data_IF_234339220348
#
_entry.id   IF_234339220348
#
_cell.length_a   1.000
_cell.length_b   1.000
_cell.length_c   1.000
_cell.angle_alpha   90.00
_cell.angle_beta   90.00
_cell.angle_gamma   90.00
#
_symmetry.space_group_name_H-M   'P 1'
#
loop_
_entity.id
_entity.type
_entity.pdbx_description
1 polymer ?
#
# COMPACT_ATOMS: atom_id res chain seq x y z
N UNK A 1 -22.37 -18.78 -10.39
CA UNK A 1 -21.48 -18.17 -9.52
C UNK A 1 -20.91 -19.22 -8.44
N UNK A 2 -19.81 -19.62 -8.43
CA UNK A 2 -19.56 -20.55 -7.67
C UNK A 2 -19.55 -19.90 -6.08
N UNK A 3 -19.72 -18.69 -5.87
CA UNK A 3 -19.53 -18.46 -4.42
C UNK A 3 -21.03 -18.73 -3.63
N UNK A 4 -22.18 -19.20 -4.42
CA UNK A 4 -23.47 -19.62 -4.13
C UNK A 4 -24.07 -18.45 -3.29
N UNK A 5 -23.54 -16.90 -2.99
CA UNK A 5 -24.11 -15.47 -2.41
C UNK A 5 -23.63 -14.92 -2.84
N UNK A 6 -24.42 -13.65 -3.17
CA UNK A 6 -24.06 -12.15 -3.76
C UNK A 6 -22.93 -11.60 -2.48
N UNK A 7 -21.59 -11.17 -3.05
CA UNK A 7 -20.35 -10.84 -1.78
C UNK A 7 -21.67 -9.21 -1.29
N UNK A 8 -20.59 -9.05 0.04
CA UNK A 8 -21.01 -8.18 1.08
C UNK A 8 -20.11 -7.30 1.56
N UNK A 9 -18.89 -7.72 1.40
CA UNK A 9 -17.31 -7.03 1.27
C UNK A 9 -16.80 -6.16 -0.19
N UNK A 10 -17.12 -6.71 -1.16
CA UNK A 10 -16.48 -6.40 -2.76
C UNK A 10 -15.50 -7.40 -3.16
N UNK A 11 -14.93 -7.97 -1.93
CA UNK A 11 -14.02 -8.78 -1.96
C UNK A 11 -14.36 -10.61 -2.60
N UNK A 12 -13.38 -11.14 -3.21
CA UNK A 12 -13.86 -12.52 -3.54
C UNK A 12 -14.41 -13.70 -2.34
N UNK A 13 -15.70 -13.90 -2.05
CA UNK A 13 -15.97 -14.71 -1.42
C UNK A 13 -15.81 -15.99 -1.32
N UNK A 14 -16.24 -17.00 -0.26
CA UNK A 14 -15.61 -18.60 -0.18
C UNK A 14 -16.47 -19.23 -1.89
N UNK A 15 -15.51 -19.68 -2.60
CA UNK A 15 -15.34 -21.01 -3.39
C UNK A 15 -16.23 -22.00 -3.29
N UNK A 16 -17.50 -22.26 -3.42
CA UNK A 16 -17.80 -23.92 -3.44
C UNK A 16 -17.32 -25.00 -4.14
N UNK A 17 -16.79 -26.28 -3.60
CA UNK A 17 -16.01 -27.04 -4.47
C UNK A 17 -17.02 -27.87 -4.88
N UNK A 18 -18.65 -27.72 -4.95
CA UNK A 18 -19.66 -28.37 -5.44
C UNK A 18 -19.51 -27.92 -7.51
N UNK A 19 -19.54 -26.16 -7.33
CA UNK A 19 -19.40 -26.04 -8.81
C UNK A 19 -18.12 -26.56 -9.43
N UNK A 20 -16.74 -26.91 -8.75
CA UNK A 20 -15.59 -27.24 -9.31
C UNK A 20 -15.87 -28.55 -9.56
N UNK A 21 -16.23 -29.53 -8.58
CA UNK A 21 -16.79 -30.81 -8.99
C UNK A 21 -17.75 -30.94 -10.21
N UNK A 22 -18.68 -30.60 -10.30
CA UNK A 22 -19.48 -30.37 -11.56
C UNK A 22 -18.29 -30.41 -12.90
N UNK A 23 -18.02 -29.01 -13.07
CA UNK A 23 -17.24 -29.19 -13.91
C UNK A 23 -16.24 -29.76 -14.25
N UNK A 24 -15.04 -30.88 -13.34
CA UNK A 24 -14.97 -31.61 -13.21
C UNK A 24 -14.84 -32.79 -14.04
N UNK A 25 -16.04 -33.70 -13.38
CA UNK A 25 -16.61 -34.82 -13.90
C UNK A 25 -17.37 -34.88 -15.57
N UNK A 26 -17.80 -33.11 -15.65
CA UNK A 26 -18.35 -33.24 -17.36
C UNK A 26 -17.23 -32.57 -17.69
N UNK A 27 -15.80 -32.63 -17.22
CA UNK A 27 -14.88 -32.14 -18.59
C UNK A 27 -15.48 -30.56 -19.20
N UNK A 28 -16.22 -29.63 -18.29
CA UNK A 28 -16.81 -28.78 -19.00
C UNK A 28 -15.45 -27.43 -19.29
N UNK A 29 -15.85 -26.32 -19.78
CA UNK A 29 -15.16 -25.53 -19.86
C UNK A 29 -15.59 -24.15 -18.70
N UNK A 30 -14.66 -24.07 -18.17
CA UNK A 30 -15.15 -22.75 -17.41
C UNK A 30 -14.99 -21.10 -17.43
N UNK A 31 -15.68 -20.78 -18.42
CA UNK A 31 -15.37 -19.30 -18.39
C UNK A 31 -15.49 -18.04 -17.40
N UNK A 32 -14.47 -17.46 -16.78
CA UNK A 32 -13.97 -16.40 -15.88
C UNK A 32 -14.91 -15.14 -16.55
N UNK A 33 -15.83 -14.44 -15.39
CA UNK A 33 -16.27 -13.34 -15.96
C UNK A 33 -16.68 -12.56 -14.45
N UNK A 34 -16.02 -11.30 -14.57
CA UNK A 34 -16.36 -10.06 -13.64
C UNK A 34 -17.18 -9.31 -14.07
N UNK A 35 -17.77 -8.74 -13.23
CA UNK A 35 -18.89 -7.67 -13.33
C UNK A 35 -18.74 -6.98 -12.14
N UNK A 36 -17.95 -5.59 -12.92
CA UNK A 36 -18.12 -4.29 -12.17
C UNK A 36 -18.99 -3.17 -11.93
N UNK A 37 -19.14 -2.21 -11.23
CA UNK A 37 -20.56 -1.21 -11.25
C UNK A 37 -21.80 -1.67 -10.33
N UNK A 38 -22.09 -2.31 -10.35
CA UNK A 38 -23.63 -2.94 -10.07
C UNK A 38 -23.18 -3.12 -8.29
N UNK A 39 -22.08 -2.97 -8.01
CA UNK A 39 -21.84 -3.20 -6.52
C UNK A 39 -22.19 -1.38 -5.93
N UNK A 40 -22.24 -0.35 -7.12
CA UNK A 40 -22.39 0.80 -6.58
C UNK A 40 -23.87 1.08 -6.47
N UNK A 41 -24.88 0.13 -7.01
CA UNK A 41 -25.86 0.64 -7.09
C UNK A 41 -26.48 0.29 -5.89
N UNK A 42 -27.73 0.90 -5.62
CA UNK A 42 -28.43 1.14 -3.91
C UNK A 42 -29.33 -0.29 -3.92
N UNK A 43 -29.34 -1.10 -4.81
CA UNK A 43 -29.50 -2.24 -4.65
C UNK A 43 -28.66 -3.25 -4.52
N UNK A 44 -27.68 -2.90 -4.18
CA UNK A 44 -26.29 -3.86 -3.97
C UNK A 44 -26.23 -3.69 -2.40
N UNK A 45 -25.92 -5.32 -1.91
CA UNK A 45 -25.67 -5.83 -0.43
C UNK A 45 -24.58 -5.19 0.19
N UNK A 46 -23.88 -4.06 -0.27
CA UNK A 46 -22.75 -3.55 0.24
C UNK A 46 -22.86 -2.01 0.92
N UNK A 47 -22.92 -1.80 2.19
CA UNK A 47 -23.15 -0.91 2.56
C UNK A 47 -22.53 0.88 1.85
N UNK A 48 -22.86 1.95 2.50
CA UNK A 48 -22.20 2.82 2.21
C UNK A 48 -20.63 2.98 2.80
N UNK A 49 -20.58 2.43 3.89
CA UNK A 49 -18.83 2.11 4.42
C UNK A 49 -18.08 1.05 3.36
N UNK A 50 -18.75 0.87 2.59
CA UNK A 50 -17.86 -0.74 1.62
C UNK A 50 -17.78 -0.18 0.03
N UNK A 51 -18.85 0.98 -0.15
CA UNK A 51 -18.40 1.69 -1.72
C UNK A 51 -19.56 3.21 -1.36
N UNK A 52 -19.36 3.83 -2.14
CA UNK A 52 -20.39 5.41 -2.70
C UNK A 52 -21.18 4.73 -3.53
N UNK A 53 -22.83 4.58 -3.16
CA UNK A 53 -23.81 4.17 -4.41
C UNK A 53 -23.60 5.58 -4.87
N UNK A 54 -24.56 5.07 -6.72
CA UNK A 54 -25.30 6.22 -7.29
C UNK A 54 -26.30 6.07 -7.96
N UNK A 55 -26.72 6.73 -8.42
CA UNK A 55 -28.13 6.30 -9.53
C UNK A 55 -27.34 5.98 -11.09
N UNK A 56 -27.49 5.13 -11.42
CA UNK A 56 -27.38 4.22 -12.90
C UNK A 56 -25.74 4.19 -12.80
N UNK A 57 -24.75 3.17 -12.21
CA UNK A 57 -23.75 3.22 -12.08
C UNK A 57 -23.37 2.63 -13.20
N UNK A 58 -22.23 2.86 -13.70
CA UNK A 58 -21.15 2.37 -14.98
C UNK A 58 -21.07 0.78 -15.04
N UNK A 59 -21.72 -0.25 -15.88
CA UNK A 59 -21.45 -1.27 -15.28
C UNK A 59 -20.16 -2.05 -16.40
N UNK A 60 -19.44 -2.64 -16.36
CA UNK A 60 -18.45 -2.99 -16.97
C UNK A 60 -18.65 -5.09 -17.10
N UNK A 61 -18.54 -5.54 -17.98
CA UNK A 61 -18.50 -6.91 -17.79
C UNK A 61 -17.30 -7.65 -18.54
N UNK A 62 -16.08 -8.30 -18.01
CA UNK A 62 -15.37 -8.51 -18.44
C UNK A 62 -15.22 -10.17 -18.28
N UNK A 63 -15.26 -10.72 -19.81
CA UNK A 63 -15.09 -12.11 -20.08
C UNK A 63 -13.95 -12.74 -20.60
N UNK A 64 -13.41 -13.48 -19.27
CA UNK A 64 -11.74 -14.22 -20.13
C UNK A 64 -11.73 -15.20 -20.97
N UNK A 65 -10.81 -15.86 -21.51
CA UNK A 65 -10.78 -17.12 -22.23
C UNK A 65 -11.17 -18.04 -21.36
N UNK A 66 -12.22 -18.94 -21.61
CA UNK A 66 -12.33 -20.63 -21.25
C UNK A 66 -11.12 -21.29 -20.91
N UNK A 67 -11.55 -21.57 -19.37
CA UNK A 67 -10.10 -22.88 -19.29
C UNK A 67 -10.65 -23.84 -18.45
N UNK A 68 -10.14 -25.09 -18.59
CA UNK A 68 -10.41 -26.36 -18.50
C UNK A 68 -9.58 -26.92 -16.68
N UNK A 69 -10.38 -26.93 -15.68
CA UNK A 69 -10.10 -27.20 -14.71
C UNK A 69 -8.94 -27.94 -14.71
N UNK A 70 -7.70 -28.29 -14.12
CA UNK A 70 -6.78 -29.15 -14.24
C UNK A 70 -6.44 -29.95 -12.70
N UNK A 71 -7.16 -31.02 -12.68
CA UNK A 71 -7.42 -31.90 -11.45
C UNK A 71 -6.66 -33.00 -11.56
N UNK A 72 -5.57 -33.64 -11.07
CA UNK A 72 -4.80 -34.91 -10.85
C UNK A 72 -5.48 -36.41 -10.93
N UNK A 73 -5.14 -36.71 -12.38
CA UNK A 73 -6.33 -38.13 -12.41
C UNK A 73 -5.77 -39.00 -11.16
N UNK A 74 -5.12 -39.10 -10.30
CA UNK A 74 -4.76 -40.20 -9.02
C UNK A 74 -5.55 -39.35 -8.13
N UNK A 75 -6.09 -38.63 -7.80
CA UNK A 75 -6.83 -38.15 -6.57
C UNK A 75 -8.10 -38.71 -6.90
N UNK A 76 -8.93 -39.13 -5.83
CA UNK A 76 -10.40 -39.92 -5.26
C UNK A 76 -10.84 -39.26 -4.38
N UNK A 77 -12.14 -39.02 -4.44
CA UNK A 77 -12.89 -38.87 -3.37
C UNK A 77 -12.70 -37.08 -2.69
N UNK A 78 -12.56 -37.19 -1.53
CA UNK A 78 -12.43 -35.90 -0.54
C UNK A 78 -10.96 -34.82 -1.36
N UNK A 79 -9.89 -35.53 -1.47
CA UNK A 79 -9.16 -35.05 -1.77
C UNK A 79 -9.08 -34.47 -4.08
N UNK A 80 -10.01 -34.92 -4.61
CA UNK A 80 -10.09 -34.96 -5.86
C UNK A 80 -11.33 -33.75 -5.63
N UNK A 81 -12.28 -33.54 -4.87
CA UNK A 81 -13.08 -32.22 -4.37
C UNK A 81 -12.00 -31.18 -4.01
N UNK A 82 -11.40 -31.14 -2.81
CA UNK A 82 -10.37 -30.37 -2.57
C UNK A 82 -9.45 -29.62 -3.57
N UNK A 83 -8.54 -30.74 -4.31
CA UNK A 83 -8.00 -29.94 -5.61
C UNK A 83 -8.78 -29.24 -6.63
N UNK A 84 -10.33 -29.69 -7.08
CA UNK A 84 -10.84 -29.09 -7.83
C UNK A 84 -11.26 -27.47 -7.26
N UNK A 85 -11.99 -27.76 -6.20
CA UNK A 85 -12.33 -26.57 -5.33
C UNK A 85 -10.72 -25.76 -5.07
N UNK A 86 -9.90 -26.00 -5.48
CA UNK A 86 -8.27 -25.12 -5.56
C UNK A 86 -8.19 -25.02 -6.70
N UNK A 87 -8.04 -25.30 -7.51
CA UNK A 87 -8.25 -25.21 -9.01
C UNK A 87 -9.25 -23.94 -9.19
N UNK A 88 -10.22 -24.21 -9.13
CA UNK A 88 -11.47 -23.44 -9.35
C UNK A 88 -11.59 -22.17 -8.50
N UNK A 89 -10.49 -21.99 -7.26
CA UNK A 89 -10.04 -21.12 -6.84
C UNK A 89 -9.10 -19.86 -6.92
N UNK A 90 -8.13 -20.57 -7.75
CA UNK A 90 -7.40 -20.03 -8.28
C UNK A 90 -7.70 -19.47 -9.95
N UNK A 91 -8.43 -20.06 -10.61
CA UNK A 91 -9.30 -19.62 -11.93
C UNK A 91 -9.65 -18.49 -11.18
N UNK A 92 -10.82 -18.23 -10.10
CA UNK A 92 -11.08 -17.04 -9.33
C UNK A 92 -10.31 -15.68 -9.28
N UNK A 93 -9.44 -15.91 -8.39
CA UNK A 93 -8.55 -14.94 -7.79
C UNK A 93 -7.65 -14.50 -9.03
N UNK A 94 -7.23 -15.14 -10.47
CA UNK A 94 -6.60 -15.22 -11.77
C UNK A 94 -7.71 -13.95 -12.48
N UNK A 95 -8.72 -14.30 -11.95
CA UNK A 95 -9.82 -13.43 -12.99
C UNK A 95 -9.72 -11.75 -12.03
N UNK A 96 -9.69 -11.96 -10.67
CA UNK A 96 -9.73 -10.61 -9.76
C UNK A 96 -8.27 -9.73 -10.21
N UNK A 97 -7.51 -10.81 -10.38
CA UNK A 97 -5.97 -10.34 -10.43
C UNK A 97 -6.10 -9.16 -11.91
N UNK A 98 -6.28 -10.36 -13.14
CA UNK A 98 -6.34 -9.76 -14.45
C UNK A 98 -7.13 -8.70 -14.92
N UNK A 99 -7.83 -8.21 -14.22
CA UNK A 99 -9.12 -7.67 -14.48
C UNK A 99 -8.84 -6.13 -13.45
N UNK A 100 -7.66 -6.39 -12.64
CA UNK A 100 -7.30 -5.12 -12.28
C UNK A 100 -6.54 -3.84 -12.84
N UNK A 101 -6.91 -2.75 -12.72
CA UNK A 101 -5.85 -1.89 -13.68
C UNK A 101 -4.66 -1.63 -13.18
N UNK A 102 -3.44 -1.83 -13.71
CA UNK A 102 -2.57 -1.46 -13.39
C UNK A 102 -1.84 -0.85 -14.62
N UNK A 103 -2.61 -0.38 -15.80
CA UNK A 103 -1.66 0.43 -16.26
C UNK A 103 -1.99 2.16 -15.73
N UNK A 104 -1.97 2.61 -14.89
CA UNK A 104 -1.40 3.85 -14.17
C UNK A 104 -0.27 3.84 -13.36
N UNK A 105 -0.20 5.00 -13.30
CA UNK A 105 0.40 5.27 -11.73
C UNK A 105 -0.58 5.44 -10.96
N UNK A 106 0.85 5.24 -9.26
CA UNK A 106 0.51 5.25 -8.24
C UNK A 106 -1.03 6.22 -8.05
N UNK A 107 -0.23 7.77 -7.93
CA UNK A 107 -1.09 8.47 -7.82
C UNK A 107 -2.43 8.51 -8.67
N UNK A 108 -2.18 8.44 -9.70
CA UNK A 108 -3.59 8.18 -10.47
C UNK A 108 -4.46 7.33 -9.74
N UNK A 109 -4.15 6.10 -9.37
CA UNK A 109 -4.92 4.77 -8.69
C UNK A 109 -5.49 5.37 -7.33
N UNK A 110 -4.66 6.06 -6.83
CA UNK A 110 -5.48 6.84 -5.35
C UNK A 110 -6.31 7.57 -5.64
N UNK A 111 -5.85 8.44 -6.59
CA UNK A 111 -6.98 9.83 -7.20
C UNK A 111 -8.24 9.11 -7.67
N UNK A 112 -7.93 8.39 -8.25
CA UNK A 112 -9.58 7.18 -8.37
C UNK A 112 -10.30 6.63 -7.61
N UNK A 113 -9.39 5.94 -6.61
CA UNK A 113 -9.78 5.53 -4.96
C UNK A 113 -10.33 6.70 -4.46
N UNK A 114 -9.78 8.04 -4.33
CA UNK A 114 -10.72 9.18 -3.96
C UNK A 114 -11.80 10.00 -4.30
N UNK A 115 -12.42 9.65 -5.66
CA UNK A 115 -13.29 9.71 -6.42
C UNK A 115 -14.34 8.48 -6.06
N UNK A 116 -14.05 7.95 -6.04
CA UNK A 116 -14.58 6.32 -5.59
C UNK A 116 -15.26 6.33 -4.24
N UNK A 117 -14.25 6.16 -3.42
CA UNK A 117 -14.72 6.41 -1.86
C UNK A 117 -15.23 7.77 -1.45
N UNK A 118 -14.94 8.87 -2.08
CA UNK A 118 -15.08 10.25 -1.60
C UNK A 118 -14.28 10.80 -0.79
N UNK A 119 -13.53 11.99 -0.98
CA UNK A 119 -12.69 13.38 -1.10
C UNK A 119 -12.60 13.52 0.99
N UNK A 120 -13.91 13.54 1.30
CA UNK A 120 -13.95 13.36 2.99
C UNK A 120 -13.48 12.12 4.02
N UNK A 121 -13.55 11.03 2.99
CA UNK A 121 -13.04 9.78 3.90
C UNK A 121 -11.60 9.91 4.25
N UNK A 122 -11.58 8.71 5.53
CA UNK A 122 -9.73 9.04 6.38
C UNK A 122 -9.05 7.85 5.00
N UNK A 123 -7.84 8.73 4.55
CA UNK A 123 -6.83 8.02 3.91
C UNK A 123 -5.93 7.82 4.97
N UNK A 124 -5.08 8.91 5.88
CA UNK A 124 -4.23 8.31 6.61
C UNK A 124 -4.47 9.34 8.09
N UNK A 125 -3.68 8.49 9.14
CA UNK A 125 -3.62 8.68 10.19
C UNK A 125 -2.43 8.26 11.11
N UNK A 126 -1.51 9.98 11.95
CA UNK A 126 -1.12 9.37 12.86
C UNK A 126 -1.39 9.92 13.98
N UNK A 127 0.00 9.69 15.38
CA UNK A 127 -0.58 10.38 16.10
C UNK A 127 -0.11 11.78 17.31
N UNK A 128 0.54 12.42 15.78
CA UNK A 128 1.34 13.52 15.92
C UNK A 128 0.46 14.51 15.48
N UNK A 129 0.05 14.39 14.09
CA UNK A 129 -0.73 15.45 13.41
C UNK A 129 -2.18 15.20 12.92
N UNK A 130 -2.55 14.07 13.48
CA UNK A 130 -4.00 13.36 13.80
C UNK A 130 -4.39 12.43 12.17
N UNK A 131 -5.34 13.39 11.72
CA UNK A 131 -6.09 12.23 10.58
C UNK A 131 -6.08 13.25 9.46
N UNK A 132 -5.94 12.77 7.98
CA UNK A 132 -5.95 13.34 6.69
C UNK A 132 -7.11 12.73 5.92
N UNK A 133 -8.17 13.46 5.65
CA UNK A 133 -8.78 12.84 4.37
C UNK A 133 -8.52 12.15 2.72
N UNK A 134 -8.37 11.54 2.20
CA UNK A 134 -8.15 11.74 0.83
C UNK A 134 -7.92 12.99 0.15
N UNK A 135 -9.20 14.07 0.55
CA UNK A 135 -9.26 15.20 -0.13
C UNK A 135 -7.94 16.20 0.76
N UNK A 136 -7.34 16.27 1.27
CA UNK A 136 -6.47 16.74 2.29
C UNK A 136 -5.18 16.28 1.80
N UNK A 137 -4.96 14.56 2.03
CA UNK A 137 -3.58 13.91 1.29
C UNK A 137 -3.33 14.33 -0.03
N UNK A 138 -4.21 14.54 -1.01
CA UNK A 138 -3.96 14.74 -2.46
C UNK A 138 -3.74 16.46 -2.21
N UNK A 139 -4.65 16.96 -1.84
CA UNK A 139 -4.12 18.63 -1.45
C UNK A 139 -2.63 18.48 -0.70
N UNK A 140 -2.41 18.04 0.20
CA UNK A 140 -0.70 18.09 0.52
C UNK A 140 0.26 17.25 -0.99
N UNK A 141 -0.14 16.52 -1.37
CA UNK A 141 0.87 16.42 -2.22
C UNK A 141 0.51 17.16 -3.47
N UNK A 142 -0.23 17.53 -3.78
CA UNK A 142 -0.17 18.24 -5.13
C UNK A 142 0.33 19.96 -4.77
N UNK A 143 0.16 20.40 -3.15
CA UNK A 143 1.28 21.93 -3.00
C UNK A 143 2.97 21.64 -3.16
N UNK A 144 2.99 20.00 -2.48
CA UNK A 144 4.51 19.52 -2.28
C UNK A 144 4.54 18.98 -3.66
N UNK A 145 4.08 18.48 -4.42
CA UNK A 145 4.43 17.95 -6.28
C UNK A 145 4.83 19.57 -6.84
N UNK A 146 4.49 20.34 -6.65
CA UNK A 146 4.50 21.67 -7.40
C UNK A 146 5.76 22.50 -7.07
N UNK A 147 6.06 22.72 -5.78
CA UNK A 147 7.00 23.05 -4.99
C UNK A 147 8.36 22.16 -5.69
N UNK A 148 8.13 20.62 -5.40
CA UNK A 148 9.56 19.83 -5.62
C UNK A 148 9.70 19.81 -7.67
N UNK A 149 8.22 19.87 -8.26
CA UNK A 149 8.41 20.45 -9.73
C UNK A 149 9.25 21.67 -10.10
N UNK A 150 9.36 22.65 -9.33
CA UNK A 150 10.15 23.85 -9.31
C UNK A 150 11.43 23.97 -9.04
N UNK A 151 11.35 23.48 -7.55
CA UNK A 151 12.80 23.50 -6.89
C UNK A 151 13.72 22.48 -7.23
N UNK A 152 13.66 21.40 -8.01
CA UNK A 152 14.26 20.34 -7.99
C UNK A 152 14.09 20.07 -9.86
N UNK A 153 13.90 20.75 -10.89
CA UNK A 153 13.09 20.53 -12.40
C UNK A 153 14.65 19.65 -12.73
N UNK A 154 15.77 20.03 -12.29
CA UNK A 154 17.08 19.44 -12.96
C UNK A 154 17.75 17.78 -12.39
N UNK A 155 16.47 17.81 -11.44
CA UNK A 155 16.90 15.89 -10.91
C UNK A 155 15.77 15.13 -10.95
N UNK A 156 16.19 14.16 -11.49
CA UNK A 156 15.03 12.85 -11.81
C UNK A 156 14.48 11.98 -10.15
N UNK A 157 15.52 12.19 -9.66
CA UNK A 157 15.59 11.26 -8.11
C UNK A 157 15.84 12.19 -6.94
N UNK A 158 14.92 12.06 -5.69
CA UNK A 158 15.09 12.80 -4.84
C UNK A 158 14.71 11.47 -3.12
N UNK A 159 15.82 12.06 -2.65
CA UNK A 159 15.69 11.11 -1.58
C UNK A 159 14.75 11.68 -0.50
N UNK A 160 14.16 10.57 -0.08
CA UNK A 160 13.21 10.48 1.31
C UNK A 160 13.94 9.58 2.53
N UNK A 161 13.84 10.79 3.01
CA UNK A 161 14.43 10.21 4.79
C UNK A 161 13.33 10.53 5.72
N UNK A 162 12.39 10.04 5.97
CA UNK A 162 11.48 10.11 7.08
C UNK A 162 10.99 9.29 7.68
N UNK A 163 10.38 9.33 9.17
CA UNK A 163 9.62 7.87 9.47
C UNK A 163 8.16 7.74 8.97
N UNK A 164 7.65 6.89 9.56
CA UNK A 164 5.91 6.40 9.21
C UNK A 164 5.47 7.73 9.78
N UNK A 165 4.96 8.52 9.01
CA UNK A 165 4.12 9.85 9.86
C UNK A 165 3.33 9.97 7.97
N UNK A 166 1.94 10.52 8.11
CA UNK A 166 1.04 11.54 7.15
C UNK A 166 2.10 12.56 6.49
N UNK A 167 3.07 12.99 7.36
CA UNK A 167 3.71 13.41 6.02
C UNK A 167 4.69 13.04 4.86
N UNK A 168 5.21 12.09 5.56
CA UNK A 168 6.03 11.14 4.76
C UNK A 168 5.36 10.71 3.85
N UNK A 169 3.97 10.34 3.98
CA UNK A 169 2.91 9.65 2.84
C UNK A 169 2.98 10.87 1.92
N UNK A 170 2.61 12.21 2.35
CA UNK A 170 2.42 13.13 1.44
C UNK A 170 3.56 13.75 0.47
N UNK A 171 4.74 13.33 1.35
CA UNK A 171 6.34 13.49 0.62
C UNK A 171 6.01 12.84 -0.45
N UNK A 172 5.92 11.59 -0.43
CA UNK A 172 5.83 10.72 -1.14
C UNK A 172 5.33 10.31 -2.83
N UNK A 173 3.88 10.85 -2.22
CA UNK A 173 3.13 11.47 -3.33
C UNK A 173 3.42 12.65 -3.99
N UNK A 174 3.95 13.53 -3.15
CA UNK A 174 4.65 14.79 -3.84
C UNK A 174 5.09 14.89 -5.02
N UNK A 175 6.37 13.87 -4.19
CA UNK A 175 7.74 13.90 -5.07
C UNK A 175 7.23 13.00 -6.55
N UNK A 176 6.16 11.93 -6.41
CA UNK A 176 5.44 11.22 -7.36
C UNK A 176 4.75 12.31 -8.38
N UNK A 177 3.68 12.96 -7.29
CA UNK A 177 3.49 14.11 -8.49
C UNK A 177 4.42 15.15 -9.36
N UNK A 178 4.88 15.25 -8.85
CA UNK A 178 5.99 16.36 -9.75
C UNK A 178 7.15 15.62 -10.62
N UNK A 179 6.83 14.54 -10.85
CA UNK A 179 7.48 13.28 -12.15
C UNK A 179 8.71 13.08 -11.70
N UNK A 180 9.14 12.74 -9.95
CA UNK A 180 10.37 12.13 -9.92
C UNK A 180 10.23 11.20 -8.99
N UNK A 181 11.31 10.68 -8.90
CA UNK A 181 11.29 9.46 -8.62
C UNK A 181 12.19 8.83 -6.93
N UNK A 182 10.99 9.26 -6.16
CA UNK A 182 11.06 8.91 -4.55
C UNK A 182 12.57 7.88 -4.81
N UNK A 183 13.48 8.04 -4.28
CA UNK A 183 14.87 7.34 -3.37
C UNK A 183 14.24 7.14 -2.04
N UNK A 184 13.43 6.07 -1.58
CA UNK A 184 13.85 6.03 0.44
C UNK A 184 14.88 5.54 0.46
N UNK A 185 15.52 6.19 1.53
CA UNK A 185 16.86 6.12 2.33
C UNK A 185 16.31 5.56 4.06
N UNK A 186 16.95 4.35 4.11
CA UNK A 186 17.44 3.66 5.26
C UNK A 186 17.64 4.44 6.10
N UNK A 187 17.50 5.28 6.71
CA UNK A 187 18.40 6.32 7.83
C UNK A 187 18.59 5.04 9.09
N UNK A 188 18.51 4.15 8.93
CA UNK A 188 19.09 2.72 10.39
C UNK A 188 20.78 2.79 9.64
N UNK A 189 20.82 2.37 8.46
CA UNK A 189 21.93 1.96 7.91
C UNK A 189 23.12 2.61 7.77
N UNK A 190 22.83 3.87 8.80
CA UNK A 190 24.73 4.97 8.93
C UNK A 190 24.60 5.36 7.64
N UNK A 191 25.68 6.55 7.91
CA UNK A 191 26.12 7.78 7.13
C UNK A 191 26.69 7.30 6.42
N UNK A 192 28.13 6.15 5.66
CA UNK A 192 28.77 5.59 4.77
C UNK A 192 27.44 4.87 4.29
N UNK A 193 26.63 4.25 4.30
CA UNK A 193 25.51 2.98 3.40
C UNK A 193 24.86 4.37 2.50
N UNK A 194 24.55 5.26 3.51
CA UNK A 194 23.02 6.18 3.06
C UNK A 194 24.49 6.60 2.00
N UNK A 195 25.25 7.38 1.87
CA UNK A 195 25.84 7.73 1.03
C UNK A 195 26.31 6.71 -0.44
N UNK A 196 26.35 6.13 -0.45
CA UNK A 196 26.44 4.57 -1.06
C UNK A 196 25.04 4.90 -1.62
N UNK A 197 23.94 4.54 -1.14
CA UNK A 197 22.61 4.57 -1.64
C UNK A 197 22.19 5.49 -2.21
N UNK A 198 22.40 6.87 -1.87
CA UNK A 198 22.65 8.04 -2.49
C UNK A 198 23.22 8.43 -4.07
N UNK A 199 24.84 7.72 -4.26
CA UNK A 199 25.63 7.70 -5.20
C UNK A 199 24.70 6.68 -6.37
N UNK A 200 24.36 5.33 -5.91
CA UNK A 200 23.62 4.47 -6.34
C UNK A 200 22.41 4.85 -7.30
N UNK A 201 21.75 5.22 -6.30
CA UNK A 201 20.52 6.34 -6.99
C UNK A 201 20.66 7.72 -7.58
N UNK A 202 21.75 8.29 -7.82
CA UNK A 202 21.69 9.53 -8.38
C UNK A 202 21.18 10.93 -7.55
N UNK A 203 21.38 10.58 -6.18
CA UNK A 203 20.17 11.37 -5.28
C UNK A 203 21.23 12.52 -5.07
N UNK A 204 20.98 13.92 -5.76
CA UNK A 204 21.82 14.80 -5.17
C UNK A 204 21.08 16.08 -3.65
N UNK A 205 19.53 15.31 -3.50
CA UNK A 205 18.78 16.17 -2.34
C UNK A 205 17.84 15.19 -1.38
N UNK A 206 18.38 15.03 -0.59
CA UNK A 206 17.89 14.49 0.53
C UNK A 206 16.35 15.04 1.44
N UNK A 207 15.57 15.27 1.35
CA UNK A 207 14.19 15.77 2.04
C UNK A 207 13.90 15.22 3.63
N UNK A 208 14.03 15.95 4.51
CA UNK A 208 14.13 15.16 5.86
C UNK A 208 12.87 16.32 6.86
N UNK A 209 12.81 16.20 7.91
CA UNK A 209 12.23 17.11 9.00
C UNK A 209 13.13 17.18 10.56
N UNK A 210 13.06 18.44 10.57
CA UNK A 210 14.44 18.73 11.92
C UNK A 210 13.46 17.98 13.05
N UNK A 211 11.82 17.52 13.13
CA UNK A 211 11.51 16.87 14.25
C UNK A 211 11.72 15.92 14.30
N UNK A 212 11.99 14.74 13.40
CA UNK A 212 12.12 13.52 12.85
C UNK A 212 14.18 13.19 13.48
N UNK A 213 14.51 13.89 12.55
CA UNK A 213 16.12 14.08 12.91
C UNK A 213 16.37 14.02 14.53
N UNK A 214 15.84 14.93 15.36
CA UNK A 214 16.03 15.39 16.81
C UNK A 214 15.75 13.99 17.48
N UNK A 215 14.28 13.77 17.36
CA UNK A 215 13.75 12.39 17.85
C UNK A 215 14.34 11.47 17.54
N UNK A 216 15.11 10.83 16.20
CA UNK A 216 15.62 9.80 16.30
C UNK A 216 17.38 9.58 16.16
N UNK A 217 17.82 10.83 17.11
CA UNK A 217 19.49 11.20 17.12
C UNK A 217 20.07 10.99 16.00
N UNK A 218 19.44 11.64 14.72
CA UNK A 218 20.23 11.55 13.83
C UNK A 218 21.25 12.49 13.01
N UNK A 219 21.43 13.24 13.75
CA UNK A 219 22.25 14.88 13.90
C UNK A 219 23.40 14.42 13.28
N UNK A 220 24.41 13.32 13.89
CA UNK A 220 25.67 13.18 12.88
C UNK A 220 25.52 12.54 11.89
N UNK A 221 24.34 11.62 12.13
CA UNK A 221 24.27 11.48 10.22
C UNK A 221 23.97 12.04 9.62
N UNK A 222 23.08 13.13 9.84
CA UNK A 222 22.99 14.40 8.98
C UNK A 222 23.92 15.38 8.64
N UNK A 223 25.10 15.32 9.96
CA UNK A 223 26.39 16.45 9.56
C UNK A 223 26.99 15.80 8.50
N UNK A 224 27.46 14.51 8.45
CA UNK A 224 28.49 14.00 7.48
C UNK A 224 27.81 13.58 5.84
N UNK A 225 26.20 13.37 5.70
CA UNK A 225 25.81 12.93 4.58
C UNK A 225 25.71 14.14 4.00
N UNK A 226 25.27 14.99 4.65
CA UNK A 226 25.19 16.96 3.96
C UNK A 226 26.91 17.52 3.61
N UNK A 227 27.74 16.47 4.04
CA UNK A 227 28.75 17.48 3.05
C UNK A 227 29.04 16.91 1.74
N UNK A 228 28.17 15.49 1.25
CA UNK A 228 27.72 15.03 -0.17
C UNK A 228 26.10 15.37 -0.84
N UNK A 229 25.32 15.72 -0.37
CA UNK A 229 24.26 15.68 -0.83
C UNK A 229 23.45 17.11 0.10
N UNK A 230 22.52 17.34 -0.59
CA UNK A 230 21.77 19.12 -0.43
C UNK A 230 20.64 18.46 0.89
N UNK A 231 20.65 18.62 2.11
CA UNK A 231 19.73 18.64 2.96
C UNK A 231 18.69 19.44 3.30
N UNK A 232 17.35 19.04 3.10
CA UNK A 232 16.38 20.04 2.72
C UNK A 232 15.17 19.54 3.77
N UNK A 233 15.13 20.64 4.26
CA UNK A 233 13.94 20.62 5.70
C UNK A 233 12.46 20.92 5.70
N UNK A 234 11.79 19.84 5.15
CA UNK A 234 10.85 20.04 4.78
C UNK A 234 9.65 20.98 5.75
N UNK A 235 10.34 21.14 7.26
CA UNK A 235 9.81 22.46 7.99
C UNK A 235 9.74 23.74 7.01
N UNK A 236 10.95 24.07 6.78
CA UNK A 236 11.06 25.60 5.91
C UNK A 236 10.40 25.31 4.55
N UNK A 237 10.32 24.65 3.60
CA UNK A 237 9.73 24.50 2.68
C UNK A 237 8.14 24.65 3.13
N UNK A 238 7.66 23.77 4.23
CA UNK A 238 6.27 23.96 4.74
C UNK A 238 6.03 25.55 5.43
N UNK A 239 6.59 26.39 5.71
CA UNK A 239 7.24 27.74 6.23
C UNK A 239 7.10 28.46 4.48
N UNK A 240 6.99 28.27 3.40
CA UNK A 240 7.05 28.52 2.53
C UNK A 240 5.31 28.47 1.69
N UNK A 241 4.64 27.70 2.41
CA UNK A 241 3.67 27.24 1.82
C UNK A 241 2.30 28.30 2.33
N UNK A 242 1.64 29.23 1.35
CA UNK A 242 0.93 30.39 1.67
C UNK A 242 -0.23 29.70 1.43
N UNK A 243 -1.61 31.31 1.51
CA UNK A 243 -2.53 30.53 1.15
C UNK A 243 -2.94 30.08 -0.32
N UNK A 244 -2.35 31.11 -1.17
CA UNK A 244 -2.29 30.72 -2.57
C UNK A 244 -2.22 29.21 -2.76
N UNK A 245 -1.05 28.15 -2.70
CA UNK A 245 -0.43 27.60 -2.67
C UNK A 245 -1.17 26.30 -2.02
N UNK A 246 -2.21 26.44 -0.86
CA UNK A 246 -2.92 25.89 -0.68
C UNK A 246 -4.31 25.77 -1.55
N UNK A 247 -4.73 26.52 -2.33
CA UNK A 247 -5.71 27.05 -3.01
C UNK A 247 -5.68 26.21 -4.48
N UNK A 248 -4.10 26.40 -4.98
CA UNK A 248 -4.07 25.82 -6.14
C UNK A 248 -4.44 24.31 -5.86
N UNK A 249 -3.32 23.51 -4.58
CA UNK A 249 -3.15 22.37 -4.36
C UNK A 249 -5.00 22.35 -4.17
N UNK A 250 -5.39 22.36 -3.70
CA UNK A 250 -7.33 21.61 -3.57
C UNK A 250 -8.05 21.73 -5.11
N UNK A 251 -7.54 22.84 -5.85
CA UNK A 251 -7.93 22.55 -7.30
C UNK A 251 -7.41 22.03 -7.93
N UNK A 252 -6.35 21.50 -7.97
CA UNK A 252 -5.07 20.35 -8.70
C UNK A 252 -4.84 18.87 -7.84
N UNK A 253 -5.42 18.83 -6.87
CA UNK A 253 -5.43 17.75 -5.90
C UNK A 253 -5.37 16.28 -6.75
N UNK A 254 -6.45 16.63 -7.97
CA UNK A 254 -7.24 15.34 -9.05
C UNK A 254 -6.53 14.97 -10.04
N UNK A 255 -4.95 15.93 -10.49
CA UNK A 255 -4.43 15.49 -11.23
C UNK A 255 -3.08 15.81 -10.94
N UNK A 256 -2.14 14.95 -11.13
CA UNK A 256 -0.63 14.85 -10.81
C UNK A 256 0.10 16.33 -11.70
N UNK A 257 1.24 16.73 -11.40
CA UNK A 257 2.01 17.82 -11.52
C UNK A 257 2.21 17.62 -13.04
N UNK A 258 3.26 16.44 -13.09
CA UNK A 258 3.59 16.18 -14.32
C UNK A 258 3.63 14.16 -15.05
N UNK A 259 2.96 14.37 -16.27
CA UNK A 259 1.99 13.37 -16.28
C UNK A 259 3.49 12.10 -16.46
N UNK A 260 3.24 10.87 -16.06
CA UNK A 260 4.06 9.63 -16.17
C UNK A 260 3.05 8.66 -16.46
N UNK A 261 3.79 7.26 -17.29
CA UNK A 261 3.31 6.16 -17.47
C UNK A 261 3.48 5.18 -16.69
N UNK A 262 2.75 4.28 -16.78
CA UNK A 262 2.89 2.56 -15.63
C UNK A 262 4.21 2.22 -15.70
N UNK A 263 4.56 2.16 -16.88
CA UNK A 263 6.72 1.83 -16.99
C UNK A 263 7.55 2.86 -16.42
N UNK A 264 6.70 4.11 -15.82
CA UNK A 264 8.33 4.71 -15.35
C UNK A 264 8.50 4.29 -14.25
N UNK A 265 9.56 4.68 -14.00
CA UNK A 265 10.20 4.45 -12.22
C UNK A 265 9.10 5.31 -11.64
N UNK A 266 8.70 4.88 -10.24
CA UNK A 266 7.76 5.46 -9.05
C UNK A 266 8.41 5.09 -8.04
N UNK A 267 9.93 4.50 -7.35
CA UNK A 267 10.20 4.54 -6.33
C UNK A 267 11.63 3.87 -6.75
N UNK A 268 12.57 4.06 -5.92
CA UNK A 268 14.11 3.54 -5.70
C UNK A 268 14.18 2.89 -4.13
N UNK A 269 13.94 1.72 -4.10
CA UNK A 269 14.35 1.05 -2.95
C UNK A 269 15.72 0.68 -2.76
N UNK A 270 16.26 0.49 -1.61
CA UNK A 270 17.29 -0.39 -1.01
C UNK A 270 17.86 -1.93 -0.61
N UNK A 271 18.34 -2.32 -1.25
CA UNK A 271 18.58 -4.32 -0.38
C UNK A 271 20.17 -4.14 0.25
N UNK A 272 20.42 -4.54 1.40
CA UNK A 272 21.52 -4.93 1.96
C UNK A 272 21.96 -5.63 0.81
N UNK A 273 23.14 -5.47 -0.36
CA UNK A 273 23.61 -6.00 -1.09
C UNK A 273 24.72 -7.26 -0.60
N UNK A 274 24.69 -8.43 -0.73
CA UNK A 274 25.64 -9.71 -0.36
C UNK A 274 27.03 -8.88 -0.34
N UNK A 275 27.63 -8.29 -1.22
CA UNK A 275 28.77 -7.58 -1.34
C UNK A 275 28.74 -5.87 -0.58
N UNK A 276 27.87 -6.04 0.76
CA UNK A 276 28.47 -4.97 1.51
C UNK A 276 27.87 -3.47 1.15
N UNK A 277 27.93 -3.02 -0.06
CA UNK A 277 27.31 -1.94 -0.91
C UNK A 277 25.85 -2.05 -0.64
N UNK A 278 24.80 -0.77 -0.86
CA UNK A 278 23.52 -1.05 -1.12
C UNK A 278 23.17 -1.29 -2.61
N UNK A 279 22.44 -1.71 -2.68
CA UNK A 279 21.90 -2.01 -4.19
C UNK A 279 20.68 -0.94 -4.86
N UNK A 280 20.39 -0.79 -5.43
CA UNK A 280 19.14 0.49 -5.51
C UNK A 280 18.14 -0.44 -6.57
N UNK A 281 16.85 -0.82 -6.19
CA UNK A 281 16.12 -1.38 -6.62
C UNK A 281 15.08 -0.39 -7.23
N UNK A 282 14.94 -0.46 -8.46
CA UNK A 282 14.04 0.50 -9.45
C UNK A 282 12.78 -0.47 -9.37
N UNK A 283 11.20 0.14 -8.86
CA UNK A 283 10.36 -0.41 -9.06
C UNK A 283 9.30 0.83 -10.18
N UNK A 284 9.00 0.10 -11.08
CA UNK A 284 8.02 0.70 -12.07
C UNK A 284 6.57 1.21 -10.88
N UNK A 285 5.51 2.16 -11.81
CA UNK A 285 4.61 1.91 -11.63
C UNK A 285 3.23 0.82 -11.25
N UNK A 286 4.16 0.31 -12.41
CA UNK A 286 3.15 -1.42 -12.83
C UNK A 286 3.64 -2.42 -11.83
N UNK A 287 4.93 -2.24 -11.52
CA UNK A 287 5.75 -3.57 -10.67
C UNK A 287 4.46 -3.14 -9.13
N UNK A 288 4.81 -1.78 -8.89
CA UNK A 288 3.98 -1.57 -7.18
C UNK A 288 2.39 -2.16 -7.53
N UNK A 289 1.89 -1.41 -8.79
CA UNK A 289 0.49 -1.76 -8.62
C UNK A 289 0.07 -3.07 -9.09
N UNK A 290 0.88 -4.04 -9.39
CA UNK A 290 0.59 -5.42 -10.00
C UNK A 290 0.63 -6.30 -8.61
N UNK A 291 1.98 -5.65 -7.88
CA UNK A 291 1.87 -6.35 -6.33
C UNK A 291 0.42 -6.56 -5.53
N UNK A 292 0.60 -4.92 -5.65
CA UNK A 292 -1.01 -4.75 -4.34
C UNK A 292 -2.06 -5.08 -5.43
N UNK A 293 -2.38 -5.58 -6.68
CA UNK A 293 -3.67 -6.44 -7.06
C UNK A 293 -3.37 -7.65 -6.94
N UNK A 294 -2.11 -8.26 -6.92
CA UNK A 294 -1.73 -9.89 -6.71
C UNK A 294 -2.48 -10.04 -5.52
N UNK A 295 -1.74 -9.25 -4.17
CA UNK A 295 -2.22 -9.73 -2.76
C UNK A 295 -4.19 -9.25 -2.59
N UNK A 296 -4.49 -8.01 -3.10
CA UNK A 296 -6.09 -7.87 -3.36
C UNK A 296 -6.61 -9.06 -3.94
N UNK A 297 -5.80 -10.34 -5.06
CA UNK A 297 -6.69 -11.06 -5.83
C UNK A 297 -6.97 -12.13 -4.44
N UNK A 298 -6.21 -12.23 -3.16
CA UNK A 298 -6.22 -13.12 -2.22
C UNK A 298 -6.74 -13.24 -0.87
N UNK A 299 -6.58 -11.62 -0.35
CA UNK A 299 -6.88 -11.09 0.56
C UNK A 299 -8.03 -10.28 0.51
N UNK A 300 -8.77 -10.16 1.02
CA UNK A 300 -9.91 -9.16 1.35
C UNK A 300 -10.18 -7.94 1.99
N UNK A 301 -9.51 -7.33 1.05
CA UNK A 301 -9.31 -6.18 1.87
C UNK A 301 -10.36 -4.95 0.98
N UNK A 302 -10.99 -4.44 2.39
CA UNK A 302 -12.26 -3.27 2.12
C UNK A 302 -12.21 -2.34 2.58
N UNK A 303 -13.10 -1.11 2.57
CA UNK A 303 -13.27 0.27 3.19
C UNK A 303 -13.46 0.26 4.78
N UNK A 304 -14.12 -0.94 5.46
CA UNK A 304 -14.21 -1.01 6.32
C UNK A 304 -12.82 -1.75 7.51
N UNK A 305 -11.77 -1.99 6.37
CA UNK A 305 -10.57 -2.11 7.54
C UNK A 305 -9.80 -0.68 8.09
N UNK A 306 -8.62 -0.99 8.85
CA UNK A 306 -8.01 0.41 9.23
C UNK A 306 -6.39 -1.04 9.27
N UNK A 307 -5.35 -0.24 8.40
CA UNK A 307 -4.06 -1.03 8.14
C UNK A 307 -3.65 -0.08 10.16
N UNK A 308 -2.62 -0.94 10.42
CA UNK A 308 -1.44 -0.48 11.26
C UNK A 308 -0.31 -0.61 10.84
N UNK A 309 0.24 0.99 10.22
CA UNK A 309 1.55 0.47 9.26
C UNK A 309 2.52 0.96 9.96
N UNK A 310 2.96 -0.18 10.52
CA UNK A 310 4.62 -0.13 11.97
C UNK A 310 5.62 -0.12 11.02
N UNK A 311 5.26 -1.13 10.05
CA UNK A 311 6.83 -1.42 9.27
C UNK A 311 7.90 -0.29 8.55
N UNK A 312 8.85 0.26 8.31
CA UNK A 312 9.06 1.53 7.86
C UNK A 312 9.10 1.47 6.22
N UNK A 313 8.36 2.76 6.18
CA UNK A 313 8.25 2.68 4.92
C UNK A 313 8.99 2.99 4.01
N UNK A 314 10.40 3.11 4.23
CA UNK A 314 11.42 3.16 3.27
C UNK A 314 11.66 1.59 2.84
N UNK A 315 11.17 0.59 3.32
CA UNK A 315 11.15 -0.64 2.77
C UNK A 315 9.88 -1.04 1.88
N UNK A 316 10.34 -2.32 0.68
CA UNK A 316 8.49 -2.89 0.15
C UNK A 316 7.71 -2.73 1.30
N UNK A 317 8.13 -3.48 1.90
CA UNK A 317 6.63 -4.07 3.17
C UNK A 317 5.86 -3.12 3.46
N UNK A 318 6.73 -2.10 4.13
CA UNK A 318 5.57 -0.65 4.82
C UNK A 318 5.74 0.04 3.46
N UNK A 319 5.73 0.00 2.65
CA UNK A 319 5.86 0.92 1.35
C UNK A 319 4.72 0.46 0.75
N UNK A 320 4.64 -0.73 0.04
CA UNK A 320 3.87 -1.10 -1.03
C UNK A 320 2.80 -1.89 -0.52
N UNK A 321 2.99 -2.62 0.71
CA UNK A 321 1.67 -3.29 1.76
C UNK A 321 1.15 -2.16 2.81
N UNK A 322 1.97 -1.40 3.43
CA UNK A 322 1.23 -0.91 4.40
C UNK A 322 1.11 0.15 3.90
N UNK A 323 1.54 0.65 2.73
CA UNK A 323 0.74 1.93 2.59
C UNK A 323 0.13 2.26 1.07
N UNK A 324 0.76 2.04 -0.42
CA UNK A 324 0.28 1.69 -1.26
C UNK A 324 -1.35 1.10 -1.76
N UNK A 325 -0.74 -0.64 -1.27
CA UNK A 325 -2.53 -1.53 -1.00
C UNK A 325 -3.55 -0.57 -0.49
N UNK A 326 -3.52 0.14 0.54
CA UNK A 326 -4.42 0.11 1.51
C UNK A 326 -5.31 1.58 0.90
N UNK A 327 -4.50 2.74 0.40
CA UNK A 327 -4.52 3.77 -0.21
C UNK A 327 -5.12 3.67 -1.32
N UNK A 328 -4.81 2.21 -2.14
CA UNK A 328 -5.57 2.05 -3.80
C UNK A 328 -6.87 1.34 -3.50
N UNK A 329 -6.77 0.54 -2.43
CA UNK A 329 -7.68 0.15 -1.94
C UNK A 329 -9.30 0.51 -1.24
N UNK A 330 -8.32 2.19 -0.74
CA UNK A 330 -9.71 2.89 -0.27
C UNK A 330 -9.93 2.61 1.38
N UNK A 331 -8.45 1.77 1.78
CA UNK A 331 -8.50 1.33 3.37
C UNK A 331 -7.60 2.16 4.14
N UNK A 332 -8.25 3.26 5.11
CA UNK A 332 -7.23 3.77 5.99
C UNK A 332 -5.96 3.55 6.62
N UNK A 333 -4.80 4.41 6.93
CA UNK A 333 -3.78 3.84 7.32
C UNK A 333 -3.37 4.43 8.70
N UNK A 334 -3.28 3.65 9.61
CA UNK A 334 -2.46 4.44 10.46
C UNK A 334 -0.92 4.24 10.52
N UNK A 335 -0.19 5.22 10.51
CA UNK A 335 1.21 5.35 10.68
C UNK A 335 1.88 5.37 11.97
N UNK A 336 2.62 4.81 12.66
CA UNK A 336 3.53 4.55 14.01
C UNK A 336 4.86 4.36 13.81
N UNK A 337 5.49 5.60 13.65
CA UNK A 337 7.13 5.51 13.44
C UNK A 337 8.00 4.72 13.71
N UNK A 338 7.77 3.77 15.04
CA UNK A 338 8.98 2.56 15.31
C UNK A 338 8.39 1.42 15.83
N UNK A 339 8.50 0.53 15.37
CA UNK A 339 8.33 -1.11 15.21
C UNK A 339 8.91 -1.31 16.97
N UNK A 340 9.72 -1.23 17.47
CA UNK A 340 10.57 -1.36 18.37
C UNK A 340 9.95 -1.10 19.75
N UNK A 341 8.85 -0.35 19.34
CA UNK A 341 7.99 0.40 21.00
C UNK A 341 6.96 -0.78 21.44
N UNK A 342 7.43 -1.99 21.96
CA UNK A 342 6.75 -3.20 21.85
C UNK A 342 5.71 -2.81 22.95
N UNK A 343 5.31 -1.97 23.87
CA UNK A 343 4.05 -1.91 24.39
C UNK A 343 3.30 -0.62 24.32
N UNK A 344 3.80 0.10 23.43
CA UNK A 344 3.12 0.98 22.94
C UNK A 344 2.29 0.92 21.52
N UNK A 345 2.83 0.36 20.90
CA UNK A 345 2.06 -0.41 19.30
C UNK A 345 1.17 -1.40 19.71
N UNK A 346 0.91 -2.64 20.32
CA UNK A 346 -0.15 -3.05 20.84
C UNK A 346 -1.54 -2.22 21.35
N UNK A 347 -1.41 -1.41 22.35
CA UNK A 347 -2.05 -0.38 22.89
C UNK A 347 -2.89 0.70 21.89
N UNK A 348 -1.66 0.93 21.11
CA UNK A 348 -2.48 2.33 19.45
C UNK A 348 -2.53 1.25 18.86
N UNK A 349 -2.23 0.10 18.39
CA UNK A 349 -3.73 -1.00 17.79
C UNK A 349 -4.96 -1.29 18.10
N UNK A 350 -5.47 -1.14 19.46
CA UNK A 350 -6.20 -1.36 19.95
C UNK A 350 -7.30 0.07 20.17
N UNK A 351 -6.09 1.10 20.28
CA UNK A 351 -6.70 2.68 20.18
C UNK A 351 -7.03 2.89 19.20
N UNK A 352 -6.26 2.46 17.88
CA UNK A 352 -6.72 2.93 16.63
C UNK A 352 -7.86 1.64 16.05
N UNK A 353 -8.46 0.71 16.94
CA UNK A 353 -9.52 -0.07 15.79
C UNK A 353 -8.30 -0.81 14.68
N UNK A 354 -7.29 -0.73 14.88
CA UNK A 354 -7.13 -1.55 13.26
C UNK A 354 -7.33 -2.67 13.11
N UNK A 355 -7.57 -3.28 11.68
CA UNK A 355 -8.23 -4.56 11.38
C UNK A 355 -6.74 -5.44 10.76
N UNK A 356 -5.99 -4.95 10.43
CA UNK A 356 -4.70 -5.03 9.78
C UNK A 356 -3.47 -4.37 10.63
N UNK A 357 -2.55 -5.96 10.33
CA UNK A 357 -1.28 -5.24 11.01
C UNK A 357 -0.43 -6.51 10.06
N UNK A 358 0.90 -5.72 9.63
CA UNK A 358 2.06 -6.55 9.31
C UNK A 358 3.14 -6.18 10.03
N UNK A 359 3.87 -7.22 10.01
CA UNK A 359 5.08 -7.56 10.97
C UNK A 359 6.34 -8.63 10.68
N UNK A 360 7.00 -8.67 11.15
CA UNK A 360 8.49 -9.16 10.86
C UNK A 360 8.42 -10.43 11.92
N UNK A 361 8.49 -11.78 11.89
CA UNK A 361 8.75 -12.14 13.20
C UNK A 361 9.48 -11.70 14.43
N UNK A 362 10.57 -10.72 14.56
CA UNK A 362 11.00 -10.81 15.62
C UNK A 362 9.86 -9.34 16.13
N UNK A 363 9.35 -8.76 15.02
CA UNK A 363 8.28 -7.30 15.53
C UNK A 363 6.91 -7.89 16.13
N UNK A 364 6.88 -9.09 16.17
CA UNK A 364 5.58 -9.80 16.30
C UNK A 364 5.57 -10.95 17.26
N UNK A 365 7.14 -11.09 17.43
CA UNK A 365 7.30 -11.93 18.77
C UNK A 365 7.37 -11.22 20.06
N UNK A 366 7.66 -9.71 19.37
CA UNK A 366 8.21 -8.87 20.65
C UNK A 366 6.89 -8.51 20.78
N UNK A 367 5.62 -8.10 20.03
CA UNK A 367 4.50 -7.80 20.72
C UNK A 367 3.79 -8.63 21.56
N UNK A 368 4.18 -9.99 20.87
CA UNK A 368 3.24 -10.92 21.38
C UNK A 368 3.67 -11.19 22.72
N UNK A 369 5.00 -10.91 23.75
CA UNK A 369 5.24 -10.81 25.15
C UNK A 369 5.00 -9.62 26.15
N UNK A 370 4.39 -8.70 25.95
CA UNK A 370 3.69 -7.67 25.81
C UNK A 370 2.30 -7.05 26.42
N UNK A 371 1.45 -7.64 25.16
CA UNK A 371 0.67 -7.25 24.81
C UNK A 371 -0.47 -7.88 25.71
N UNK A 372 -1.57 -7.58 25.99
CA UNK A 372 -2.72 -8.43 26.10
C UNK A 372 -3.28 -8.70 25.19
N UNK A 373 -4.18 -10.06 25.34
CA UNK A 373 -4.77 -10.47 24.12
C UNK A 373 -5.94 -9.78 23.52
N UNK A 374 -6.35 -8.89 24.20
CA UNK A 374 -7.60 -7.91 24.20
C UNK A 374 -7.32 -6.73 23.08
N UNK A 375 -5.80 -6.26 22.95
CA UNK A 375 -5.15 -4.99 22.35
C UNK A 375 -5.09 -5.47 21.01
N UNK A 376 -5.53 -6.95 20.23
CA UNK A 376 -5.79 -7.34 19.01
C UNK A 376 -7.30 -7.58 18.62
N UNK A 377 -7.93 -7.29 19.67
CA UNK A 377 -9.42 -7.45 19.31
C UNK A 377 -10.20 -7.22 18.27
N UNK A 378 -9.82 -6.43 17.20
CA UNK A 378 -10.26 -6.05 15.87
C UNK A 378 -9.57 -6.29 14.94
N UNK A 379 -8.40 -7.23 15.45
CA UNK A 379 -7.73 -7.58 14.02
C UNK A 379 -7.67 -8.66 13.67
N UNK A 380 -8.15 -9.06 12.01
CA UNK A 380 -8.78 -9.98 11.44
C UNK A 380 -7.52 -10.58 10.17
N UNK A 381 -6.32 -9.62 10.25
CA UNK A 381 -5.70 -10.35 9.72
C UNK A 381 -3.84 -9.82 10.63
N UNK A 382 -3.06 -10.79 10.65
CA UNK A 382 -1.54 -10.97 10.85
C UNK A 382 -1.00 -10.95 10.00
N UNK A 383 -0.16 -10.51 8.98
CA UNK A 383 1.19 -10.49 8.09
C UNK A 383 1.86 -10.81 8.09
N UNK A 384 2.72 -11.91 8.41
CA UNK A 384 4.29 -12.12 9.51
C UNK A 384 5.01 -12.28 7.73
N UNK A 385 6.23 -11.82 7.71
CA UNK A 385 7.33 -11.74 6.36
C UNK A 385 7.94 -10.97 6.92
N UNK A 386 8.93 -11.13 5.82
CA UNK A 386 10.86 -10.41 5.49
C UNK A 386 11.90 -11.15 6.19
N UNK A 387 10.94 -11.90 7.16
CA UNK A 387 12.09 -13.53 7.93
C UNK A 387 11.22 -14.29 8.39
N UNK A 388 11.68 -15.80 8.20
CA UNK A 388 11.17 -17.16 8.68
C UNK A 388 10.40 -16.75 10.50
N UNK A 389 9.30 -17.45 9.65
CA UNK A 389 8.20 -17.17 11.28
C UNK A 389 8.30 -17.99 11.68
N UNK A 390 8.90 -18.37 12.80
CA UNK A 390 8.98 -19.28 13.94
C UNK A 390 7.56 -19.39 14.58
N UNK A 391 7.88 -21.30 14.88
CA UNK A 391 6.60 -21.67 15.34
C UNK A 391 5.83 -20.82 16.56
N UNK A 392 7.07 -20.26 17.50
CA UNK A 392 6.09 -19.92 18.36
C UNK A 392 5.73 -18.77 18.53
N UNK A 393 6.43 -17.96 17.50
CA UNK A 393 5.01 -16.90 16.94
C UNK A 393 4.02 -17.03 16.10
N UNK A 394 4.04 -17.75 15.90
CA UNK A 394 2.42 -18.43 15.08
C UNK A 394 1.75 -19.01 16.04
N UNK A 395 1.98 -19.59 16.84
CA UNK A 395 0.99 -20.33 18.17
C UNK A 395 1.27 -19.37 19.10
N UNK A 396 1.45 -17.99 19.06
CA UNK A 396 0.95 -16.95 20.02
C UNK A 396 0.11 -15.92 19.44
#
# INVERSE_FOLDING_TARGET
FPEGRITVTGGLMKVYDGAAMVADKTGSMVVPVRIEGLEKSYFSRLTSQHVRHRLFPKVKVTILEPVKLEVPQELKGRQRRAAAGSALYQVMSDLVFRTQDIDKTVLQKIIETAHERGMKELAVQDPVTGSLSYGKLLTAAAVLGEKFEHLYAGQETLGIMLPNANGSCATLLGVMSAGKVPAMINFTAGAANILSACKAAEVKTVLTSRAFVEQAKLGPVIEEIGRSVDIVWLDDLRATIGLKDKLLGLLRKTTPRVARKADDPAAILFTSGSEGTPKGVVLTHRNILANAAQAASRIDFHSGDKVFNVLPIFHSFGMTAGTVLPLISGVPVYFYPSPLHYRIVPELIYGSNATIIFGTDTFLAGYARTAHPYDFRSVRYCFAGAEPVKAATRTT
#
